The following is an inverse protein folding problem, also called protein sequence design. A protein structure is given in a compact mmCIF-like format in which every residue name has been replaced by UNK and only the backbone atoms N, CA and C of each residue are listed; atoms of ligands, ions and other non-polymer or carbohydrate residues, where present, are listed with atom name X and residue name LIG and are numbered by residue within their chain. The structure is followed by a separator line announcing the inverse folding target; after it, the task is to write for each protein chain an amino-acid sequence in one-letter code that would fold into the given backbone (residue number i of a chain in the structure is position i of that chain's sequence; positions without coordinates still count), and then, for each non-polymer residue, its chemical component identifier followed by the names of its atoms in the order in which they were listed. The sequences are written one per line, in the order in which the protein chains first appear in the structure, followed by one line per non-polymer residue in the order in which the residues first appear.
data_IF_711107016594
#
_entry.id   IF_711107016594
#
_cell.length_a   1.000
_cell.length_b   1.000
_cell.length_c   1.000
_cell.angle_alpha   90.00
_cell.angle_beta   90.00
_cell.angle_gamma   90.00
#
_symmetry.space_group_name_H-M   'P 1'
#
loop_
_entity.id
_entity.type
_entity.pdbx_description
1 polymer ?
#
# COMPACT_ATOMS: atom_id res chain seq x y z
N UNK A 1 -27.10 15.64 35.46
CA UNK A 1 -25.73 16.41 35.27
C UNK A 1 -24.43 15.51 35.58
N UNK A 2 -23.19 15.56 35.26
CA UNK A 2 -22.07 14.86 35.63
C UNK A 2 -21.37 15.63 36.73
N UNK A 3 -22.02 14.29 38.05
CA UNK A 3 -22.13 15.41 39.59
C UNK A 3 -20.32 15.14 39.64
N UNK A 4 -18.82 15.05 39.04
CA UNK A 4 -17.78 15.71 39.63
C UNK A 4 -17.30 15.87 38.46
N UNK A 5 -16.04 16.83 38.52
CA UNK A 5 -15.15 17.79 38.05
C UNK A 5 -14.57 16.61 36.93
N UNK A 6 -14.30 15.17 37.33
CA UNK A 6 -13.29 14.29 36.93
C UNK A 6 -14.04 13.71 35.73
N UNK A 7 -15.27 13.85 35.63
CA UNK A 7 -16.63 12.70 34.42
C UNK A 7 -16.42 13.62 33.45
N UNK A 8 -16.67 15.13 33.78
CA UNK A 8 -16.72 16.32 32.62
C UNK A 8 -15.18 16.20 31.86
N UNK A 9 -14.32 16.11 32.95
CA UNK A 9 -13.09 15.86 32.01
C UNK A 9 -12.79 15.12 30.84
N UNK A 10 -12.90 14.00 31.31
CA UNK A 10 -12.81 12.32 30.86
C UNK A 10 -13.66 12.75 29.95
N UNK A 11 -15.12 12.99 29.82
CA UNK A 11 -16.03 13.04 28.28
C UNK A 11 -15.79 14.00 27.51
N UNK A 12 -15.13 15.06 27.66
CA UNK A 12 -14.37 16.38 27.10
C UNK A 12 -13.26 15.18 26.24
N UNK A 13 -12.75 14.91 27.20
CA UNK A 13 -11.28 14.11 26.23
C UNK A 13 -11.42 13.01 24.98
N UNK A 14 -12.35 12.21 25.80
CA UNK A 14 -12.90 11.29 24.49
C UNK A 14 -14.21 11.91 23.61
N UNK A 15 -14.55 12.57 23.74
CA UNK A 15 -14.96 13.41 22.68
C UNK A 15 -14.69 14.13 21.77
N UNK A 16 -13.55 14.88 22.24
CA UNK A 16 -12.29 15.48 21.00
C UNK A 16 -11.38 14.25 20.31
N UNK A 17 -11.09 13.17 20.94
CA UNK A 17 -10.39 12.55 20.33
C UNK A 17 -11.19 11.87 19.55
N UNK A 18 -12.51 11.65 19.75
CA UNK A 18 -13.52 10.75 18.98
C UNK A 18 -14.00 11.81 17.95
N UNK A 19 -14.14 12.92 17.75
CA UNK A 19 -14.51 14.14 16.47
C UNK A 19 -13.05 14.03 15.74
N UNK A 20 -11.72 14.20 16.42
CA UNK A 20 -10.66 14.25 15.80
C UNK A 20 -10.44 13.07 15.00
N UNK A 21 -10.58 12.06 15.38
CA UNK A 21 -10.12 10.66 15.00
C UNK A 21 -10.65 10.59 13.31
N UNK A 22 -12.70 10.47 13.77
CA UNK A 22 -13.10 10.65 12.76
C UNK A 22 -13.13 12.09 11.45
N UNK A 23 -12.86 12.34 11.84
CA UNK A 23 -12.08 13.77 10.70
C UNK A 23 -10.70 13.48 10.35
N UNK A 24 -9.56 13.11 10.75
CA UNK A 24 -8.88 12.85 9.98
C UNK A 24 -8.68 11.37 9.34
N UNK A 25 -9.53 10.45 9.81
CA UNK A 25 -9.59 9.65 8.97
C UNK A 25 -10.50 10.06 7.58
N UNK A 26 -11.76 10.84 7.60
CA UNK A 26 -12.33 11.33 6.48
C UNK A 26 -11.49 11.88 5.47
N UNK A 27 -10.41 12.77 6.02
CA UNK A 27 -9.72 14.13 5.59
C UNK A 27 -8.88 13.16 4.74
N UNK A 28 -7.92 11.80 5.67
CA UNK A 28 -7.02 11.16 5.03
C UNK A 28 -7.57 9.84 3.79
N UNK A 29 -8.96 9.68 3.99
CA UNK A 29 -9.77 9.01 3.10
C UNK A 29 -10.00 9.73 1.62
N UNK A 30 -10.48 11.13 1.90
CA UNK A 30 -10.59 11.81 0.75
C UNK A 30 -9.43 12.01 0.08
N UNK A 31 -8.29 12.88 0.82
CA UNK A 31 -6.87 12.69 -0.12
C UNK A 31 -6.19 11.46 -0.79
N UNK A 32 -6.72 10.17 0.03
CA UNK A 32 -6.55 8.59 -0.85
C UNK A 32 -7.17 9.04 -1.73
N UNK A 33 -8.47 8.92 -2.14
CA UNK A 33 -9.45 9.15 -3.27
C UNK A 33 -9.10 9.64 -4.80
N UNK A 34 -9.06 11.18 -3.86
CA UNK A 34 -8.47 12.07 -4.95
C UNK A 34 -7.26 12.17 -5.74
N UNK A 35 -6.25 12.07 -4.70
CA UNK A 35 -4.87 12.09 -4.97
C UNK A 35 -4.16 10.79 -5.33
N UNK A 36 -4.34 9.79 -4.46
CA UNK A 36 -3.41 8.43 -4.27
C UNK A 36 -3.95 7.21 -5.01
N UNK A 37 -5.13 7.21 -5.13
CA UNK A 37 -6.06 5.92 -5.70
C UNK A 37 -5.82 5.84 -7.45
N UNK A 38 -5.52 6.80 -7.86
CA UNK A 38 -5.92 7.03 -9.44
C UNK A 38 -3.47 6.57 -9.64
N UNK A 39 -3.34 6.88 -8.75
CA UNK A 39 -1.76 6.75 -9.04
C UNK A 39 -1.04 5.45 -8.65
N UNK A 40 -2.05 4.87 -7.51
CA UNK A 40 -1.95 3.54 -7.52
C UNK A 40 -2.18 2.41 -8.44
N UNK A 41 -3.01 2.35 -8.79
CA UNK A 41 -3.98 1.86 -9.90
C UNK A 41 -3.44 2.06 -11.21
N UNK A 42 -3.18 3.16 -11.50
CA UNK A 42 -1.62 3.26 -12.57
C UNK A 42 -0.94 2.43 -12.53
N UNK A 43 0.23 2.29 -10.97
CA UNK A 43 1.12 1.62 -10.62
C UNK A 43 1.12 -0.18 -10.37
N UNK A 44 -0.21 -0.39 -10.40
CA UNK A 44 -0.49 -1.65 -10.10
C UNK A 44 -0.64 -2.12 -11.67
N UNK A 45 -1.44 -1.46 -12.28
CA UNK A 45 -1.83 -1.86 -13.98
C UNK A 45 -0.54 -1.89 -14.39
N UNK A 46 0.14 -0.69 -14.47
CA UNK A 46 1.53 -1.24 -15.18
C UNK A 46 2.70 -2.18 -14.69
N UNK A 47 2.57 -2.51 -13.77
CA UNK A 47 2.99 -4.05 -13.11
C UNK A 47 2.53 -4.98 -13.77
N UNK A 48 0.96 -5.19 -13.87
CA UNK A 48 0.49 -5.85 -14.27
C UNK A 48 0.56 -6.55 -15.68
N UNK A 49 0.92 -5.19 -16.51
CA UNK A 49 0.97 -5.28 -18.04
C UNK A 49 2.24 -5.58 -18.14
N UNK A 50 3.29 -5.13 -17.20
CA UNK A 50 4.51 -6.10 -17.53
C UNK A 50 5.02 -7.36 -17.71
N UNK A 51 3.94 -8.27 -16.45
CA UNK A 51 4.04 -9.27 -16.15
C UNK A 51 3.12 -10.04 -17.10
N UNK A 52 2.23 -9.45 -17.97
CA UNK A 52 1.66 -9.75 -19.09
C UNK A 52 2.74 -10.44 -20.57
N UNK A 53 3.37 -9.51 -20.45
CA UNK A 53 4.35 -9.48 -21.50
C UNK A 53 5.48 -10.45 -21.70
N UNK A 54 5.47 -11.01 -20.07
CA UNK A 54 6.40 -12.07 -19.79
C UNK A 54 5.82 -13.43 -20.15
N UNK A 55 4.26 -13.72 -20.26
CA UNK A 55 3.85 -14.22 -20.65
C UNK A 55 4.28 -15.26 -22.16
N UNK A 56 4.36 -14.56 -22.84
CA UNK A 56 4.93 -15.21 -24.31
C UNK A 56 6.33 -15.33 -24.65
N UNK A 57 7.21 -14.99 -23.73
CA UNK A 57 8.36 -15.32 -23.16
C UNK A 57 9.02 -16.89 -22.28
N UNK A 58 7.99 -17.69 -21.78
CA UNK A 58 8.24 -18.82 -21.27
C UNK A 58 8.63 -19.99 -22.20
N UNK A 59 9.24 -19.21 -23.49
CA UNK A 59 9.71 -20.22 -24.88
C UNK A 59 11.30 -19.91 -24.24
N UNK A 60 11.44 -18.86 -24.01
CA UNK A 60 13.09 -18.42 -23.76
C UNK A 60 13.83 -18.74 -22.51
N UNK A 61 14.23 -19.37 -22.35
CA UNK A 61 15.40 -20.22 -20.84
C UNK A 61 16.35 -19.22 -20.51
N UNK A 62 15.71 -17.52 -20.52
CA UNK A 62 16.64 -16.46 -20.35
C UNK A 62 16.49 -16.48 -18.73
N UNK A 63 17.65 -16.74 -17.82
CA UNK A 63 16.99 -16.20 -16.60
C UNK A 63 17.19 -14.88 -16.15
N UNK A 64 17.84 -14.01 -16.38
CA UNK A 64 18.15 -12.74 -17.08
C UNK A 64 16.99 -11.57 -16.89
N UNK A 65 16.11 -12.37 -17.72
CA UNK A 65 14.87 -12.06 -17.49
C UNK A 65 13.51 -11.86 -17.12
N UNK A 66 14.08 -13.20 -16.31
CA UNK A 66 13.00 -13.78 -15.16
C UNK A 66 13.38 -13.31 -14.05
N UNK A 67 14.51 -13.06 -14.00
CA UNK A 67 14.99 -12.22 -12.53
C UNK A 67 14.82 -11.06 -12.07
N UNK A 68 14.46 -10.34 -13.81
CA UNK A 68 14.26 -9.21 -14.09
C UNK A 68 12.40 -8.64 -13.78
N UNK A 69 11.94 -9.62 -14.47
CA UNK A 69 10.49 -9.69 -14.15
C UNK A 69 10.07 -9.80 -12.64
N UNK A 70 10.91 -10.55 -11.49
CA UNK A 70 10.66 -10.97 -10.35
C UNK A 70 10.98 -9.33 -9.39
N UNK A 71 12.05 -8.76 -10.08
CA UNK A 71 12.11 -7.73 -9.41
C UNK A 71 10.96 -6.64 -9.80
N UNK A 72 10.55 -6.41 -11.20
CA UNK A 72 9.47 -6.12 -11.28
C UNK A 72 7.89 -5.59 -10.76
N UNK A 73 8.02 -7.13 -10.51
CA UNK A 73 6.76 -7.27 -9.53
C UNK A 73 7.07 -7.04 -8.10
N UNK A 74 8.12 -6.16 -7.74
CA UNK A 74 8.70 -6.15 -6.33
C UNK A 74 9.38 -7.11 -5.33
N UNK A 75 9.50 -8.45 -6.14
CA UNK A 75 10.39 -9.47 -5.13
C UNK A 75 11.61 -8.97 -5.20
N UNK A 76 12.69 -9.22 -3.95
CA UNK A 76 13.86 -9.03 -3.88
C UNK A 76 14.38 -10.60 -4.40
N UNK A 77 14.87 -10.97 -5.12
CA UNK A 77 15.58 -11.86 -5.39
C UNK A 77 17.05 -12.14 -5.44
N UNK A 78 17.69 -13.23 -4.54
CA UNK A 78 19.11 -13.33 -5.27
C UNK A 78 19.38 -15.00 -5.65
N UNK A 79 20.33 -15.00 -6.77
CA UNK A 79 20.94 -16.18 -7.42
C UNK A 79 21.89 -16.58 -7.01
N UNK A 80 21.87 -17.95 -6.28
CA UNK A 80 23.74 -18.73 -6.27
C UNK A 80 23.58 -19.56 -7.06
N UNK A 81 25.06 -19.77 -6.92
CA UNK A 81 25.45 -20.98 -7.96
C UNK A 81 26.00 -22.18 -6.74
N UNK A 82 26.65 -22.74 -7.27
CA UNK A 82 27.20 -24.26 -6.60
C UNK A 82 28.50 -24.03 -6.17
N UNK A 83 29.22 -22.63 -6.36
CA UNK A 83 30.28 -21.83 -5.30
C UNK A 83 29.79 -21.06 -4.15
N UNK A 84 28.67 -20.63 -4.35
CA UNK A 84 27.71 -19.69 -3.54
C UNK A 84 27.96 -18.20 -4.04
#
# INVERSE_FOLDING_TARGET
MLKSLYSRFALYTFTVMLISSLLSFEIANIYYHFQLKEKNDAKIMATLKRAEAYKDVQTSQNLDRYLALLGDLNYQVVAYDKQG
#
